data_IF_094833114750
#
_entry.id   IF_094833114750
#
_cell.length_a   1.000
_cell.length_b   1.000
_cell.length_c   1.000
_cell.angle_alpha   90.00
_cell.angle_beta   90.00
_cell.angle_gamma   90.00
#
_symmetry.space_group_name_H-M   'P 1'
#
loop_
_entity.id
_entity.type
_entity.pdbx_description
1 polymer ?
#
# COMPACT_ATOMS: atom_id res chain seq x y z
N UNK A 1 15.33 4.91 -16.15
CA UNK A 1 14.73 3.14 -16.73
C UNK A 1 12.85 3.30 -16.85
N UNK A 2 12.84 2.65 -17.57
CA UNK A 2 11.36 2.13 -17.93
C UNK A 2 11.25 1.34 -17.20
N UNK A 3 10.17 0.39 -16.98
CA UNK A 3 10.15 -1.07 -16.19
C UNK A 3 8.59 -1.44 -15.91
N UNK A 4 8.28 -2.69 -16.20
CA UNK A 4 6.66 -3.10 -15.84
C UNK A 4 7.55 -3.81 -14.05
N UNK A 5 6.20 -3.65 -13.89
CA UNK A 5 6.02 -4.46 -11.98
C UNK A 5 5.79 -5.84 -12.03
N UNK A 6 5.14 -6.21 -13.49
CA UNK A 6 4.15 -7.40 -13.73
C UNK A 6 5.04 -8.18 -14.28
N UNK A 7 6.39 -7.60 -14.95
CA UNK A 7 7.18 -8.32 -15.89
C UNK A 7 8.54 -8.80 -14.55
N UNK A 8 8.85 -10.05 -14.41
CA UNK A 8 10.31 -10.86 -13.67
C UNK A 8 11.36 -9.78 -14.11
N UNK A 9 11.90 -10.00 -15.91
CA UNK A 9 13.08 -9.66 -16.27
C UNK A 9 12.88 -8.13 -16.17
N UNK A 10 11.99 -7.02 -16.12
CA UNK A 10 12.16 -5.94 -15.13
C UNK A 10 11.86 -5.16 -14.08
N UNK A 11 11.54 -6.55 -13.54
CA UNK A 11 11.77 -6.58 -11.78
C UNK A 11 13.22 -6.58 -11.53
N UNK A 12 14.47 -7.76 -11.89
CA UNK A 12 15.44 -7.71 -11.69
C UNK A 12 16.30 -6.71 -12.50
N UNK A 13 16.36 -6.53 -13.38
CA UNK A 13 16.57 -5.62 -14.41
C UNK A 13 16.96 -4.01 -13.11
N UNK A 14 15.38 -3.86 -12.97
CA UNK A 14 15.24 -2.87 -11.66
C UNK A 14 16.36 -2.52 -10.37
N UNK A 15 16.65 -3.51 -9.97
CA UNK A 15 17.23 -4.10 -9.03
C UNK A 15 18.73 -4.28 -8.88
N UNK A 16 19.38 -4.41 -10.40
CA UNK A 16 20.83 -4.39 -10.58
C UNK A 16 21.42 -3.47 -9.59
N UNK A 17 22.13 -4.13 -8.92
CA UNK A 17 23.26 -3.10 -7.58
C UNK A 17 22.34 -1.96 -6.84
N UNK A 18 21.35 -2.27 -6.64
CA UNK A 18 20.53 -1.99 -5.77
C UNK A 18 20.67 -2.21 -4.36
N UNK A 19 21.34 -1.52 -3.43
CA UNK A 19 21.66 -1.55 -1.91
C UNK A 19 20.23 -1.67 -0.92
N UNK A 20 19.73 -0.80 -1.59
CA UNK A 20 18.37 0.05 -0.62
C UNK A 20 17.48 -0.25 -1.52
N UNK A 21 16.12 -0.48 -0.81
CA UNK A 21 14.59 -0.31 -2.01
C UNK A 21 13.88 0.55 -1.28
N UNK A 22 12.96 1.41 -1.58
CA UNK A 22 11.72 1.62 -1.09
C UNK A 22 10.59 1.58 -2.04
N UNK A 23 9.57 0.66 -1.36
CA UNK A 23 8.95 -0.28 -2.20
C UNK A 23 7.36 0.62 -1.74
N UNK A 24 6.44 1.12 -2.75
CA UNK A 24 5.10 1.70 -2.89
C UNK A 24 4.47 0.75 -3.46
N UNK A 25 3.68 -0.36 -2.52
CA UNK A 25 2.73 -1.39 -3.77
C UNK A 25 1.63 -0.53 -4.06
N UNK A 26 1.44 -0.84 -5.79
CA UNK A 26 0.54 -0.03 -6.35
C UNK A 26 -1.01 0.13 -6.01
N UNK A 27 -1.48 0.79 -6.18
CA UNK A 27 -2.84 0.27 -5.43
C UNK A 27 -3.85 -0.22 -6.99
N UNK A 28 -4.41 -0.66 -6.01
CA UNK A 28 -6.00 -1.74 -7.03
C UNK A 28 -5.49 -2.29 -8.48
N UNK A 29 -4.29 -2.94 -7.94
CA UNK A 29 -4.16 -4.23 -9.13
C UNK A 29 -4.85 -5.49 -8.66
N UNK A 30 -5.48 -6.35 -9.60
CA UNK A 30 -5.28 -7.27 -9.75
C UNK A 30 -4.51 -8.08 -8.99
N UNK A 31 -3.96 -8.95 -7.81
CA UNK A 31 -3.13 -9.64 -7.45
C UNK A 31 -1.85 -8.74 -6.92
N UNK A 32 -2.25 -7.59 -6.31
CA UNK A 32 -1.22 -6.79 -5.93
C UNK A 32 -0.61 -7.41 -4.47
N UNK A 33 -1.23 -8.23 -3.71
CA UNK A 33 -0.17 -8.78 -2.34
C UNK A 33 0.52 -9.86 -3.29
N UNK A 34 0.61 -10.53 -4.51
CA UNK A 34 1.28 -11.70 -5.15
C UNK A 34 2.17 -11.06 -5.73
N UNK A 35 2.04 -9.70 -6.73
CA UNK A 35 3.50 -8.73 -6.95
C UNK A 35 4.42 -8.19 -6.10
N UNK A 36 3.52 -7.87 -4.81
CA UNK A 36 4.53 -7.75 -3.81
C UNK A 36 5.43 -8.56 -3.39
N UNK A 37 4.96 -9.68 -2.85
CA UNK A 37 5.67 -10.87 -2.44
C UNK A 37 6.99 -10.82 -3.76
N UNK A 38 6.36 -11.40 -4.84
CA UNK A 38 7.68 -11.03 -6.00
C UNK A 38 8.51 -10.47 -6.27
N UNK A 39 8.08 -8.75 -5.99
CA UNK A 39 8.90 -7.98 -5.61
C UNK A 39 10.13 -7.98 -4.39
N UNK A 40 9.33 -8.72 -3.49
CA UNK A 40 10.21 -8.96 -2.01
C UNK A 40 11.50 -9.70 -3.01
N UNK A 41 10.59 -11.32 -3.35
CA UNK A 41 11.85 -12.14 -3.69
C UNK A 41 12.41 -11.56 -4.63
N UNK A 42 12.67 -10.24 -5.58
CA UNK A 42 13.73 -10.15 -6.82
C UNK A 42 14.42 -9.33 -5.90
N UNK A 43 13.72 -8.64 -4.93
CA UNK A 43 15.04 -7.72 -4.27
C UNK A 43 16.30 -8.65 -3.03
N UNK A 44 15.43 -9.84 -3.04
CA UNK A 44 16.26 -10.60 -2.07
C UNK A 44 17.72 -11.54 -2.98
N UNK A 45 17.12 -12.17 -4.17
CA UNK A 45 17.82 -12.36 -5.57
C UNK A 45 18.62 -11.20 -5.81
N UNK A 46 18.40 -10.17 -6.01
CA UNK A 46 19.31 -9.39 -6.38
C UNK A 46 20.13 -9.03 -5.57
N UNK A 47 20.43 -9.08 -3.69
CA UNK A 47 21.33 -8.74 -3.22
C UNK A 47 21.09 -7.71 -2.52
N UNK A 48 19.88 -6.79 -2.29
CA UNK A 48 19.15 -5.66 -1.71
C UNK A 48 19.47 -5.94 -0.28
N UNK A 49 19.88 -4.92 0.31
CA UNK A 49 20.33 -5.43 1.91
C UNK A 49 19.44 -5.06 2.85
N UNK A 50 18.38 -3.58 2.31
CA UNK A 50 17.50 -2.79 3.09
C UNK A 50 16.34 -2.80 2.36
N UNK A 51 15.14 -2.85 2.89
CA UNK A 51 14.02 -3.19 1.95
C UNK A 51 13.12 -1.92 2.58
N UNK A 52 12.49 -1.19 3.01
CA UNK A 52 11.63 0.07 3.18
C UNK A 52 9.99 -0.02 2.42
N UNK A 53 9.21 -0.48 3.19
CA UNK A 53 7.97 -0.63 2.64
C UNK A 53 7.20 0.17 3.06
N UNK A 54 6.29 0.74 2.01
CA UNK A 54 4.98 1.74 2.70
C UNK A 54 3.95 1.23 2.45
N UNK A 55 3.65 0.28 3.20
CA UNK A 55 2.26 -0.50 4.05
C UNK A 55 1.33 0.81 4.22
N UNK A 56 0.28 0.28 5.52
CA UNK A 56 -0.85 1.18 5.57
C UNK A 56 -1.23 0.94 6.86
N UNK A 57 -2.15 2.09 7.38
CA UNK A 57 -2.28 1.65 9.09
C UNK A 57 -3.61 0.71 8.96
N UNK A 58 -3.02 0.05 9.92
CA UNK A 58 -4.04 -1.19 10.17
C UNK A 58 -3.84 -2.26 9.16
N UNK A 59 -2.83 -3.07 8.64
CA UNK A 59 -3.07 -4.07 7.67
C UNK A 59 -3.67 -5.10 7.93
N UNK A 60 -3.90 -5.76 9.41
CA UNK A 60 -4.09 -6.85 9.93
C UNK A 60 -6.00 -7.20 9.99
N UNK A 61 -6.31 -5.79 9.40
CA UNK A 61 -7.79 -5.81 9.22
C UNK A 61 -8.58 -6.04 8.11
N UNK A 62 -8.89 -7.50 7.96
CA UNK A 62 -9.41 -8.41 7.19
C UNK A 62 -10.80 -7.34 6.50
N UNK A 63 -11.45 -6.85 7.70
CA UNK A 63 -12.86 -6.22 6.89
C UNK A 63 -11.97 -4.86 5.40
N UNK A 64 -10.82 -4.40 5.42
CA UNK A 64 -10.71 -3.48 4.97
C UNK A 64 -9.40 -3.77 3.38
N UNK A 65 -10.56 -4.17 2.62
CA UNK A 65 -9.72 -5.48 1.68
C UNK A 65 -8.27 -4.68 0.80
N UNK A 66 -8.21 -3.66 0.75
CA UNK A 66 -7.14 -3.01 0.46
C UNK A 66 -6.10 -2.79 1.35
N UNK A 67 -6.17 -2.51 2.72
CA UNK A 67 -5.46 -2.79 3.48
C UNK A 67 -4.74 -4.15 3.98
N UNK A 68 -5.81 -5.09 4.37
CA UNK A 68 -5.61 -6.23 4.17
C UNK A 68 -4.54 -7.17 3.09
N UNK A 69 -4.18 -6.42 1.74
CA UNK A 69 -3.49 -6.83 0.90
C UNK A 69 -2.00 -6.44 1.04
N UNK A 70 -1.53 -5.39 2.05
CA UNK A 70 -0.29 -5.07 2.89
C UNK A 70 0.38 -6.80 3.62
N UNK A 71 -0.47 -6.73 4.38
CA UNK A 71 0.36 -7.81 5.28
C UNK A 71 0.69 -8.85 4.58
N UNK A 72 0.36 -9.58 4.00
CA UNK A 72 1.20 -10.89 3.04
C UNK A 72 2.35 -10.28 2.21
N UNK A 73 2.95 -9.14 2.28
CA UNK A 73 4.17 -8.80 2.00
C UNK A 73 4.78 -7.93 2.78
N UNK A 74 3.76 -7.63 4.02
CA UNK A 74 4.86 -7.41 5.47
C UNK A 74 5.25 -8.96 5.89
N UNK A 75 4.68 -9.70 5.72
CA UNK A 75 4.84 -11.27 5.98
C UNK A 75 6.11 -11.89 5.75
N UNK A 76 6.21 -11.38 4.16
CA UNK A 76 6.99 -11.77 3.51
C UNK A 76 8.62 -11.21 3.65
N UNK A 77 8.30 -9.88 3.87
CA UNK A 77 9.36 -9.14 4.36
C UNK A 77 10.30 -9.50 6.12
N UNK A 78 9.53 -10.13 6.62
CA UNK A 78 9.51 -10.36 7.86
C UNK A 78 10.18 -12.00 7.82
N UNK A 79 9.86 -12.26 6.96
CA UNK A 79 10.19 -13.47 6.95
C UNK A 79 11.50 -14.03 6.14
N UNK A 80 12.21 -12.46 5.74
CA UNK A 80 13.80 -12.49 4.99
C UNK A 80 14.33 -12.03 5.98
N UNK A 81 15.99 -12.14 5.46
CA UNK A 81 16.91 -11.88 5.98
C UNK A 81 17.43 -10.14 5.80
N UNK A 82 16.22 -9.51 5.02
CA UNK A 82 16.40 -7.93 4.96
C UNK A 82 16.56 -7.18 6.26
N UNK A 83 17.45 -6.51 6.06
CA UNK A 83 16.97 -5.07 7.07
C UNK A 83 15.15 -4.40 6.25
N UNK A 84 14.56 -4.41 7.50
CA UNK A 84 13.40 -4.04 7.15
C UNK A 84 13.07 -2.03 7.82
N UNK A 85 11.80 -1.38 7.34
CA UNK A 85 11.18 -0.57 7.92
C UNK A 85 9.65 -0.82 7.17
N UNK A 86 9.06 -0.90 7.95
CA UNK A 86 7.67 -0.59 7.75
C UNK A 86 6.78 0.50 7.78
N UNK A 87 6.49 1.37 7.35
CA UNK A 87 5.64 2.71 7.40
C UNK A 87 4.53 2.51 6.96
N UNK A 88 3.73 2.72 8.16
CA UNK A 88 2.10 2.71 8.61
C UNK A 88 1.31 4.03 8.05
N UNK A 89 1.47 4.49 6.92
CA UNK A 89 1.17 5.86 6.51
C UNK A 89 -0.62 5.89 6.77
N UNK A 90 -1.45 7.18 7.49
CA UNK A 90 -2.93 7.03 7.28
C UNK A 90 -3.16 7.66 5.81
N UNK A 91 -4.29 7.70 5.51
CA UNK A 91 -4.81 9.10 4.71
C UNK A 91 -3.57 10.07 4.26
N UNK A 92 -3.78 10.00 3.10
CA UNK A 92 -3.06 11.47 2.27
C UNK A 92 -3.54 12.59 2.59
N UNK A 93 -3.16 13.97 2.94
CA UNK A 93 -3.97 15.15 3.17
C UNK A 93 -4.03 15.44 1.70
N UNK A 94 -3.82 14.96 0.96
CA UNK A 94 -3.81 15.31 -0.56
C UNK A 94 -5.06 15.03 -1.10
N UNK A 95 -5.92 14.01 0.00
CA UNK A 95 -7.28 13.51 -0.91
C UNK A 95 -8.33 14.48 -0.46
N UNK A 96 -7.91 15.37 0.45
CA UNK A 96 -8.64 16.67 0.78
C UNK A 96 -8.70 18.03 0.05
N UNK A 97 -7.67 17.90 -0.98
CA UNK A 97 -7.27 18.98 -1.57
C UNK A 97 -8.60 19.26 -2.21
N UNK A 98 -9.15 18.46 -3.22
CA UNK A 98 -10.44 18.53 -3.92
C UNK A 98 -11.77 19.05 -3.29
N UNK A 99 -11.45 18.50 -2.06
CA UNK A 99 -12.98 19.39 -1.32
C UNK A 99 -12.84 20.25 0.37
N UNK A 100 -11.55 21.12 0.00
CA UNK A 100 -11.18 22.13 0.45
C UNK A 100 -11.75 23.05 0.46
N UNK A 101 -12.13 23.80 -0.33
CA UNK A 101 -12.93 25.35 -0.52
C UNK A 101 -14.38 24.59 -0.11
N UNK A 102 -15.08 23.60 -0.22
CA UNK A 102 -16.39 22.97 -0.27
C UNK A 102 -16.33 22.83 1.40
N UNK A 103 -15.42 22.65 2.03
CA UNK A 103 -15.04 22.32 3.82
C UNK A 103 -15.24 23.73 4.70
N UNK A 104 -14.63 24.82 4.12
CA UNK A 104 -14.77 26.26 4.60
C UNK A 104 -15.64 26.20 4.85
N UNK A 105 -16.64 26.25 3.25
CA UNK A 105 -18.22 27.39 3.40
C UNK A 105 -18.97 26.33 3.45
N UNK A 106 -19.20 25.28 4.41
CA UNK A 106 -20.20 24.47 5.09
C UNK A 106 -20.45 24.30 6.39
N UNK A 107 -19.00 24.57 6.85
CA UNK A 107 -19.05 24.40 8.28
C UNK A 107 -18.98 22.96 8.86
N UNK A 108 -17.50 22.00 8.59
CA UNK A 108 -17.75 20.54 9.14
C UNK A 108 -17.76 19.57 8.58
N UNK A 109 -17.30 18.71 8.29
CA UNK A 109 -17.16 16.87 8.02
C UNK A 109 -18.09 16.35 7.22
N UNK A 110 -19.29 16.87 7.57
CA UNK A 110 -20.53 16.02 6.51
C UNK A 110 -20.36 16.33 4.77
N UNK A 111 -20.00 16.99 4.32
CA UNK A 111 -19.21 17.43 3.12
C UNK A 111 -18.25 16.56 3.10
N UNK A 112 -16.99 16.26 4.02
CA UNK A 112 -16.15 14.97 3.25
C UNK A 112 -17.00 13.60 3.36
N UNK A 113 -17.73 13.23 4.17
CA UNK A 113 -17.95 12.18 4.46
C UNK A 113 -19.40 11.53 2.96
N UNK A 114 -19.87 12.33 2.37
CA UNK A 114 -20.43 12.30 1.32
C UNK A 114 -20.18 11.92 0.18
N UNK A 115 -18.77 12.66 0.14
CA UNK A 115 -18.14 12.42 -1.44
C UNK A 115 -16.93 10.69 -1.07
N UNK A 116 -16.60 10.60 -0.05
CA UNK A 116 -15.68 9.58 0.28
C UNK A 116 -16.33 8.52 0.99
N UNK A 117 -17.74 8.50 0.49
CA UNK A 117 -18.68 7.54 0.84
C UNK A 117 -19.11 5.99 0.03
N UNK A 118 -18.30 6.04 -1.48
CA UNK A 118 -17.70 5.21 -2.73
C UNK A 118 -17.34 4.32 -2.41
N UNK A 119 -15.94 4.98 -1.34
CA UNK A 119 -14.47 4.37 -1.44
C UNK A 119 -14.70 3.45 0.16
N UNK A 120 -15.28 4.22 0.74
CA UNK A 120 -15.41 3.67 2.50
C UNK A 120 -16.38 2.91 2.66
N UNK A 121 -17.56 2.83 2.14
CA UNK A 121 -18.78 1.89 1.62
C UNK A 121 -18.80 0.50 1.48
N UNK A 122 -17.57 0.44 0.54
CA UNK A 122 -16.99 -0.76 0.31
C UNK A 122 -16.19 -1.15 1.11
N UNK A 123 -15.43 -0.76 2.29
CA UNK A 123 -14.75 -1.79 2.95
C UNK A 123 -14.54 -1.14 4.44
N UNK A 124 -15.79 -0.48 4.87
CA UNK A 124 -16.29 -0.63 6.05
C UNK A 124 -17.92 -0.92 5.96
N UNK A 125 -18.24 -2.75 6.41
CA UNK A 125 -19.01 -2.59 6.71
C UNK A 125 -19.36 -3.27 8.18
N UNK A 126 -20.00 -2.49 8.65
CA UNK A 126 -20.02 -3.11 9.98
C UNK A 126 -20.68 -4.59 9.99
N UNK A 127 -20.06 -5.48 10.56
CA UNK A 127 -20.49 -6.42 10.68
C UNK A 127 -20.72 -6.72 12.05
N UNK A 128 -21.86 -5.91 12.43
CA UNK A 128 -22.21 -5.72 13.97
C UNK A 128 -23.64 -6.02 13.77
N UNK A 129 -24.28 -7.60 13.51
CA UNK A 129 -25.48 -7.89 14.01
C UNK A 129 -25.74 -9.56 14.04
N UNK A 130 -25.75 -9.62 15.79
CA UNK A 130 -26.28 -10.52 16.40
C UNK A 130 -25.80 -12.01 16.27
#
# INVERSE_FOLDING_TARGET
MVGDLTDPASRAAALQSVGRVFYIAPVALPDEAILGKAFVDAAIASGVRRFVFSSVIHPVLSGLSNHALKAPVEDAVLNSELEYTFLHPTVLFQNFAAAWDGLEERGGQRALLDRTRPVLSRQWQPRCRS
#
